data_IF_293348513386
#
_entry.id   IF_293348513386
#
_cell.length_a   1.000
_cell.length_b   1.000
_cell.length_c   1.000
_cell.angle_alpha   90.00
_cell.angle_beta   90.00
_cell.angle_gamma   90.00
#
_symmetry.space_group_name_H-M   'P 1'
#
loop_
_entity.id
_entity.type
_entity.pdbx_description
1 polymer ?
#
# COMPACT_ATOMS: atom_id res chain seq x y z
N UNK A 1 43.87 8.25 29.58
CA UNK A 1 43.86 8.34 28.20
C UNK A 1 44.25 9.45 27.99
N UNK A 2 45.03 10.04 26.83
CA UNK A 2 44.73 11.18 25.98
C UNK A 2 44.07 10.75 24.86
N UNK A 3 42.62 11.18 25.07
CA UNK A 3 41.72 11.19 24.04
C UNK A 3 42.24 12.07 22.98
N UNK A 4 41.97 11.71 21.72
CA UNK A 4 42.52 12.95 20.07
C UNK A 4 40.91 12.45 19.80
N UNK A 5 41.01 13.45 18.57
CA UNK A 5 39.05 13.67 17.72
C UNK A 5 39.04 12.39 16.62
N UNK A 6 38.30 11.47 17.78
CA UNK A 6 38.18 9.99 17.77
C UNK A 6 36.71 10.39 17.46
N UNK A 7 36.43 9.73 16.52
CA UNK A 7 34.43 9.48 16.61
C UNK A 7 34.07 9.17 18.10
N UNK A 8 32.68 10.13 18.65
CA UNK A 8 32.01 9.66 19.75
C UNK A 8 31.63 8.16 19.82
N UNK A 9 31.79 7.14 20.95
CA UNK A 9 31.62 6.07 21.07
C UNK A 9 30.60 5.86 21.36
N UNK A 10 29.11 5.37 19.95
CA UNK A 10 27.84 5.18 20.44
C UNK A 10 27.54 3.15 20.36
N UNK A 11 28.20 3.05 21.26
CA UNK A 11 28.89 1.42 21.18
C UNK A 11 27.61 0.50 21.61
N UNK A 12 26.55 1.18 22.74
CA UNK A 12 25.36 0.33 22.78
C UNK A 12 25.21 -1.52 23.51
N UNK A 13 26.91 -1.48 24.12
CA UNK A 13 26.94 -2.60 24.92
C UNK A 13 26.81 -2.54 26.48
N UNK A 14 26.15 -1.41 27.03
CA UNK A 14 25.87 -1.51 28.68
C UNK A 14 24.44 -2.02 29.56
N UNK A 15 24.34 -3.18 29.09
CA UNK A 15 23.65 -3.74 29.14
C UNK A 15 23.71 -5.05 29.54
N UNK A 16 24.52 -5.43 30.52
CA UNK A 16 25.06 -6.64 30.79
C UNK A 16 24.33 -7.90 29.63
N UNK A 17 24.90 -7.82 28.07
CA UNK A 17 24.88 -8.73 27.29
C UNK A 17 25.53 -9.53 27.27
N UNK A 18 26.98 -9.27 27.66
CA UNK A 18 27.88 -11.08 27.86
C UNK A 18 27.16 -12.21 28.69
N UNK A 19 27.43 -13.28 28.77
CA UNK A 19 27.42 -14.54 29.67
C UNK A 19 28.97 -13.76 30.88
N UNK A 20 28.19 -14.00 32.04
CA UNK A 20 29.53 -13.95 32.89
C UNK A 20 29.14 -14.71 34.85
N UNK A 21 30.30 -14.44 35.27
CA UNK A 21 29.83 -15.36 36.63
C UNK A 21 28.34 -14.94 37.13
N UNK A 22 27.77 -13.57 37.30
CA UNK A 22 26.70 -13.36 38.13
C UNK A 22 25.26 -12.90 36.51
N UNK A 23 25.66 -13.06 35.46
CA UNK A 23 24.72 -13.11 34.39
C UNK A 23 24.70 -14.27 33.58
N UNK A 24 23.27 -14.77 33.16
CA UNK A 24 23.74 -15.46 32.29
C UNK A 24 23.42 -15.09 30.85
N UNK A 25 23.55 -13.68 30.09
CA UNK A 25 23.77 -13.17 29.45
C UNK A 25 22.87 -12.86 28.39
N UNK A 26 22.89 -11.95 27.09
CA UNK A 26 21.98 -11.88 25.81
C UNK A 26 22.88 -12.30 24.60
N UNK A 27 23.44 -13.18 24.87
CA UNK A 27 24.22 -13.37 23.31
C UNK A 27 23.38 -14.43 22.60
N UNK A 28 23.48 -14.30 21.06
CA UNK A 28 23.02 -15.67 20.53
C UNK A 28 24.03 -16.02 19.33
N UNK A 29 24.56 -17.19 19.42
CA UNK A 29 25.54 -17.59 18.46
C UNK A 29 24.87 -18.56 17.51
N UNK A 30 25.59 -18.53 16.17
CA UNK A 30 24.90 -19.55 15.46
C UNK A 30 25.72 -20.54 14.77
N UNK A 31 26.65 -21.27 15.66
CA UNK A 31 27.47 -22.53 15.17
C UNK A 31 26.22 -23.71 14.72
N UNK A 32 24.96 -23.58 14.95
CA UNK A 32 23.87 -24.42 14.56
C UNK A 32 23.45 -24.20 13.17
N UNK A 33 24.14 -23.12 12.18
CA UNK A 33 23.57 -22.75 11.28
C UNK A 33 23.62 -23.87 10.08
N UNK A 34 24.88 -24.56 9.84
CA UNK A 34 25.02 -25.87 9.06
C UNK A 34 23.95 -26.77 9.26
N UNK A 35 23.40 -27.32 10.66
CA UNK A 35 22.79 -28.38 11.16
C UNK A 35 21.28 -27.98 10.63
N UNK A 36 20.43 -27.03 10.92
CA UNK A 36 19.62 -26.44 11.18
C UNK A 36 19.58 -26.16 9.25
N UNK A 37 20.49 -25.99 8.32
CA UNK A 37 20.51 -25.85 6.83
C UNK A 37 20.09 -27.55 6.63
N UNK A 38 20.70 -28.05 7.06
CA UNK A 38 20.38 -29.67 6.60
C UNK A 38 19.16 -30.09 6.89
N UNK A 39 18.77 -29.64 7.78
CA UNK A 39 17.24 -30.01 9.00
C UNK A 39 16.12 -29.70 7.80
N UNK A 40 16.52 -28.34 7.68
CA UNK A 40 15.47 -27.69 6.86
C UNK A 40 15.32 -28.31 5.51
N UNK A 41 16.45 -28.92 4.53
CA UNK A 41 16.47 -29.72 3.54
C UNK A 41 15.95 -30.71 3.60
N UNK A 42 16.30 -31.55 4.75
CA UNK A 42 15.64 -33.17 4.97
C UNK A 42 13.83 -33.20 5.26
N UNK A 43 13.91 -32.03 5.92
CA UNK A 43 11.90 -31.99 6.50
C UNK A 43 11.59 -31.48 4.92
N UNK A 44 12.31 -30.96 4.05
CA UNK A 44 11.41 -30.26 2.77
C UNK A 44 11.16 -31.51 2.03
N UNK A 45 12.33 -32.49 2.05
CA UNK A 45 12.48 -33.50 1.19
C UNK A 45 11.16 -34.67 2.07
N UNK A 46 11.14 -34.63 3.23
CA UNK A 46 10.13 -35.65 3.60
C UNK A 46 8.61 -35.34 3.46
N UNK A 47 8.56 -33.85 3.21
CA UNK A 47 7.00 -33.27 3.49
C UNK A 47 7.09 -33.37 1.52
N UNK A 48 7.83 -33.46 0.65
CA UNK A 48 7.85 -33.45 -0.87
C UNK A 48 7.53 -34.74 -0.79
N UNK A 49 7.87 -35.72 -0.19
CA UNK A 49 7.46 -37.44 0.01
C UNK A 49 5.80 -37.77 0.15
N UNK A 50 5.38 -37.50 1.61
CA UNK A 50 4.09 -36.82 1.85
C UNK A 50 3.58 -36.28 1.23
N UNK A 51 3.70 -35.48 0.27
CA UNK A 51 2.44 -34.11 -0.60
C UNK A 51 2.75 -34.67 -1.82
N UNK A 52 3.18 -36.03 -2.58
CA UNK A 52 3.26 -36.32 -3.95
C UNK A 52 2.20 -37.06 -3.92
N UNK A 53 1.76 -36.94 -5.57
CA UNK A 53 2.14 -35.86 -6.17
C UNK A 53 2.54 -34.61 -6.60
N UNK A 54 1.75 -33.96 -5.52
CA UNK A 54 1.25 -32.39 -5.50
C UNK A 54 2.11 -31.57 -5.62
N UNK A 55 2.52 -30.73 -6.34
CA UNK A 55 3.71 -29.16 -5.63
C UNK A 55 3.69 -29.08 -4.36
N UNK A 56 5.14 -29.01 -4.37
CA UNK A 56 5.52 -28.94 -3.05
C UNK A 56 5.41 -27.66 -1.92
N UNK A 57 4.76 -26.04 -2.90
CA UNK A 57 4.16 -25.34 -2.70
C UNK A 57 3.38 -24.65 -4.07
N UNK A 58 2.23 -24.10 -3.13
CA UNK A 58 0.71 -23.83 -3.73
C UNK A 58 1.25 -22.59 -4.96
N UNK A 59 0.20 -22.24 -5.81
CA UNK A 59 0.61 -21.22 -6.45
C UNK A 59 0.29 -19.93 -5.70
N UNK A 60 1.36 -18.76 -6.52
CA UNK A 60 0.53 -17.60 -5.54
C UNK A 60 0.69 -16.46 -6.77
N UNK A 61 0.19 -15.35 -6.88
CA UNK A 61 -0.34 -14.56 -7.76
C UNK A 61 1.30 -13.35 -7.48
N UNK A 62 1.63 -13.10 -8.79
CA UNK A 62 2.34 -11.70 -9.05
C UNK A 62 1.95 -10.10 -8.90
N UNK A 63 2.89 -9.33 -7.78
CA UNK A 63 2.17 -8.08 -7.28
C UNK A 63 3.24 -7.50 -7.34
N UNK A 64 3.28 -6.19 -7.31
CA UNK A 64 4.33 -5.32 -7.45
C UNK A 64 4.58 -4.56 -5.89
N UNK A 65 5.73 -4.42 -5.87
CA UNK A 65 6.37 -3.92 -4.71
C UNK A 65 5.43 -2.75 -4.07
N UNK A 66 5.06 -2.10 -2.55
CA UNK A 66 4.91 -0.88 -2.32
C UNK A 66 5.89 -0.24 -2.36
N UNK A 67 5.90 0.98 -2.13
CA UNK A 67 6.71 2.58 -2.35
C UNK A 67 7.38 2.62 -3.38
N UNK A 68 7.74 3.97 -3.57
CA UNK A 68 8.22 4.47 -4.64
C UNK A 68 9.69 3.94 -5.14
N UNK A 69 10.16 3.73 -4.13
CA UNK A 69 12.14 2.54 -4.37
C UNK A 69 11.65 1.63 -4.98
N UNK A 70 10.94 0.75 -4.27
CA UNK A 70 10.53 -0.70 -4.82
C UNK A 70 9.45 -1.00 -6.25
N UNK A 71 8.44 0.12 -6.80
CA UNK A 71 7.50 -0.10 -7.72
C UNK A 71 7.88 -0.47 -8.65
N UNK A 72 9.22 -0.55 -9.01
CA UNK A 72 9.55 -1.50 -10.70
C UNK A 72 10.30 -3.00 -10.10
N UNK A 73 10.03 -3.17 -9.15
CA UNK A 73 10.20 -4.76 -8.31
C UNK A 73 8.74 -5.61 -8.25
N UNK A 74 8.78 -6.60 -8.64
CA UNK A 74 7.70 -7.45 -8.53
C UNK A 74 8.02 -8.87 -7.71
N UNK A 75 7.07 -9.46 -7.08
CA UNK A 75 7.13 -10.73 -6.58
C UNK A 75 5.61 -11.27 -5.96
N UNK A 76 5.95 -12.71 -5.50
CA UNK A 76 4.98 -13.35 -5.12
C UNK A 76 3.81 -13.01 -4.42
N UNK A 77 3.06 -12.62 -4.38
CA UNK A 77 2.07 -11.96 -3.33
C UNK A 77 1.49 -13.37 -2.20
N UNK A 78 0.50 -12.93 -1.80
CA UNK A 78 0.14 -13.85 -0.31
C UNK A 78 -0.86 -14.80 -1.48
N UNK A 79 -1.74 -14.52 -2.24
CA UNK A 79 -2.55 -15.55 -2.72
C UNK A 79 -3.51 -14.47 -3.68
N UNK A 80 -4.39 -15.41 -4.86
CA UNK A 80 -5.13 -14.49 -5.81
C UNK A 80 -6.55 -14.14 -5.29
N UNK A 81 -7.03 -12.68 -5.39
CA UNK A 81 -8.08 -12.13 -5.13
C UNK A 81 -9.27 -13.16 -6.04
N UNK A 82 -10.22 -12.99 -5.07
CA UNK A 82 -11.51 -13.50 -5.71
C UNK A 82 -12.33 -13.03 -6.68
N UNK A 83 -11.96 -11.63 -7.22
CA UNK A 83 -12.06 -10.77 -8.63
C UNK A 83 -11.25 -11.63 -9.72
N UNK A 84 -10.02 -11.84 -9.54
CA UNK A 84 -9.20 -12.86 -10.43
C UNK A 84 -9.40 -14.13 -10.86
N UNK A 85 -9.65 -14.91 -9.79
CA UNK A 85 -10.38 -16.36 -9.30
C UNK A 85 -11.52 -16.18 -10.25
N UNK A 86 -12.49 -15.60 -9.91
CA UNK A 86 -13.72 -15.05 -10.84
C UNK A 86 -13.59 -15.09 -12.28
N UNK A 87 -12.33 -14.14 -12.98
CA UNK A 87 -12.23 -14.15 -14.39
C UNK A 87 -11.56 -14.94 -14.90
N UNK A 88 -11.00 -16.11 -13.96
CA UNK A 88 -10.45 -17.04 -14.28
C UNK A 88 -11.41 -18.32 -14.81
N UNK A 89 -12.75 -17.86 -14.13
CA UNK A 89 -13.80 -19.87 -14.23
C UNK A 89 -13.62 -20.11 -12.58
N UNK A 90 -12.81 -19.83 -11.91
CA UNK A 90 -12.66 -20.38 -10.18
C UNK A 90 -13.68 -19.92 -8.96
N UNK A 91 -14.06 -21.03 -8.57
CA UNK A 91 -14.75 -20.87 -7.37
C UNK A 91 -13.55 -20.72 -6.27
N UNK A 92 -13.48 -19.50 -5.61
CA UNK A 92 -12.14 -19.32 -4.35
C UNK A 92 -11.95 -20.72 -3.73
N UNK A 93 -13.59 -21.03 -2.80
CA UNK A 93 -12.87 -22.42 -1.87
C UNK A 93 -12.34 -23.24 -2.75
N UNK A 94 -12.91 -23.95 -4.12
CA UNK A 94 -12.43 -24.77 -5.10
C UNK A 94 -11.10 -24.74 -5.19
N UNK A 95 -10.66 -23.32 -5.59
CA UNK A 95 -9.36 -22.85 -6.03
C UNK A 95 -8.27 -23.20 -4.88
N UNK A 96 -8.66 -23.61 -3.09
CA UNK A 96 -8.08 -23.85 -2.71
C UNK A 96 -7.91 -25.54 -2.17
N UNK A 97 -8.66 -26.18 -2.57
CA UNK A 97 -8.22 -27.76 -2.95
C UNK A 97 -7.23 -27.96 -3.94
N UNK A 98 -7.51 -27.12 -5.13
CA UNK A 98 -6.56 -27.44 -6.11
C UNK A 98 -5.36 -26.82 -6.22
N UNK A 99 -4.66 -26.52 -4.96
CA UNK A 99 -3.14 -25.83 -4.72
C UNK A 99 -3.08 -24.37 -5.09
N UNK A 100 -4.36 -23.78 -5.04
CA UNK A 100 -4.15 -21.78 -5.33
C UNK A 100 -3.96 -21.33 -4.33
N UNK A 101 -3.75 -20.57 -3.47
CA UNK A 101 -3.29 -19.62 -2.66
C UNK A 101 -4.76 -18.49 -3.11
N UNK A 102 -5.67 -18.12 -1.82
CA UNK A 102 -6.49 -17.20 -1.87
C UNK A 102 -6.23 -16.04 -1.12
N UNK A 103 -6.66 -15.07 -1.22
CA UNK A 103 -6.48 -13.65 -0.12
C UNK A 103 -7.39 -12.78 -0.47
N UNK A 104 -8.32 -13.03 0.52
CA UNK A 104 -9.83 -12.16 -0.09
C UNK A 104 -9.27 -10.62 0.83
N UNK A 105 -8.02 -10.10 0.74
CA UNK A 105 -8.07 -8.78 1.36
C UNK A 105 -7.33 -7.81 -0.34
N UNK A 106 -7.03 -8.57 -1.04
CA UNK A 106 -5.76 -7.87 -2.16
C UNK A 106 -6.98 -7.42 -2.96
N UNK A 107 -7.41 -5.79 -3.35
CA UNK A 107 -7.96 -5.45 -4.01
C UNK A 107 -7.04 -5.06 -5.44
N UNK A 108 -7.56 -5.45 -6.81
CA UNK A 108 -7.03 -4.82 -7.88
C UNK A 108 -7.67 -3.83 -8.10
N UNK A 109 -6.64 -2.35 -8.51
CA UNK A 109 -6.59 -0.94 -8.80
C UNK A 109 -6.43 -0.94 -10.34
N UNK A 110 -5.54 -2.21 -11.09
CA UNK A 110 -5.12 -1.50 -12.22
C UNK A 110 -5.05 -3.12 -13.14
N UNK A 111 -5.60 -3.02 -14.29
CA UNK A 111 -6.13 -4.14 -15.25
C UNK A 111 -5.11 -5.09 -15.44
N UNK A 112 -3.69 -4.41 -16.15
CA UNK A 112 -2.81 -4.86 -15.97
C UNK A 112 -2.17 -6.07 -14.87
N UNK A 113 -2.35 -5.53 -14.06
CA UNK A 113 -1.91 -6.37 -12.96
C UNK A 113 -2.81 -7.97 -12.87
N UNK A 114 -4.49 -7.39 -12.91
CA UNK A 114 -4.98 -8.45 -13.18
C UNK A 114 -4.96 -9.55 -14.17
N UNK A 115 -4.92 -8.70 -15.31
CA UNK A 115 -4.50 -9.60 -16.45
C UNK A 115 -3.15 -10.51 -16.48
N UNK A 116 -2.46 -10.25 -15.41
CA UNK A 116 -1.11 -10.97 -15.37
C UNK A 116 -1.44 -12.37 -14.56
N UNK A 117 -2.38 -12.06 -13.28
CA UNK A 117 -2.83 -12.98 -12.68
C UNK A 117 -3.96 -14.12 -13.54
N UNK A 118 -4.82 -13.71 -13.74
CA UNK A 118 -5.74 -14.32 -14.60
C UNK A 118 -4.59 -15.29 -15.88
N UNK A 119 -4.02 -14.67 -16.53
CA UNK A 119 -2.93 -15.08 -17.34
C UNK A 119 -2.28 -16.60 -16.50
N UNK A 120 -1.27 -16.05 -15.56
CA UNK A 120 -1.34 -17.05 -14.14
C UNK A 120 -1.87 -17.91 -14.23
N UNK A 121 -3.03 -17.85 -14.28
CA UNK A 121 -4.21 -19.35 -13.15
C UNK A 121 -4.49 -19.86 -14.53
N UNK A 122 -5.06 -18.97 -15.97
CA UNK A 122 -5.29 -20.45 -17.40
C UNK A 122 -4.08 -21.14 -17.57
N UNK A 123 -3.15 -20.62 -17.64
CA UNK A 123 -1.55 -21.76 -17.50
C UNK A 123 -1.19 -22.62 -16.65
N UNK A 124 -1.72 -22.41 -15.54
CA UNK A 124 -1.74 -22.92 -14.45
C UNK A 124 -2.50 -24.29 -14.61
N UNK A 125 -3.79 -23.76 -14.75
CA UNK A 125 -4.51 -24.68 -15.23
C UNK A 125 -4.67 -25.54 -16.12
N UNK A 126 -4.36 -25.36 -17.10
CA UNK A 126 -3.94 -26.30 -18.57
C UNK A 126 -2.86 -27.22 -18.17
N UNK A 127 -2.01 -26.63 -16.95
CA UNK A 127 -0.74 -27.77 -17.25
C UNK A 127 -1.42 -28.80 -15.88
N UNK A 128 -2.06 -28.37 -15.05
CA UNK A 128 -3.21 -28.44 -13.49
C UNK A 128 -3.84 -30.51 -14.41
N UNK A 129 -2.58 -31.82 -13.75
CA UNK A 129 -3.71 -32.71 -13.63
C UNK A 129 -4.23 -32.94 -12.32
N UNK A 130 -5.55 -33.39 -12.35
CA UNK A 130 -6.65 -33.32 -11.43
C UNK A 130 -6.77 -34.81 -11.56
N UNK A 131 -6.23 -35.38 -10.26
CA UNK A 131 -6.40 -36.75 -9.79
C UNK A 131 -8.15 -37.05 -9.22
N UNK A 132 -8.61 -38.30 -10.14
CA UNK A 132 -9.98 -38.57 -9.35
C UNK A 132 -10.15 -39.18 -8.26
N UNK A 133 -11.27 -38.47 -7.48
CA UNK A 133 -11.52 -39.39 -6.11
C UNK A 133 -11.78 -40.42 -6.38
N UNK A 134 -12.29 -40.74 -6.93
CA UNK A 134 -12.49 -42.63 -7.13
C UNK A 134 -12.31 -43.09 -8.89
N UNK A 135 -10.82 -43.97 -8.87
CA UNK A 135 -10.54 -44.44 -10.33
C UNK A 135 -11.14 -44.85 -11.19
N UNK A 136 -12.35 -45.58 -10.55
CA UNK A 136 -13.12 -46.45 -11.33
C UNK A 136 -14.41 -45.58 -11.73
N UNK A 137 -14.47 -43.91 -11.47
CA UNK A 137 -15.86 -43.16 -12.07
C UNK A 137 -15.22 -41.81 -11.95
N UNK A 138 -14.64 -41.69 -13.09
CA UNK A 138 -14.10 -40.49 -13.42
C UNK A 138 -14.92 -39.66 -13.50
N UNK A 139 -15.02 -38.26 -13.23
CA UNK A 139 -15.73 -37.17 -14.15
C UNK A 139 -15.15 -36.31 -14.61
N UNK A 140 -15.70 -35.25 -15.04
CA UNK A 140 -15.28 -34.65 -16.08
C UNK A 140 -14.36 -33.29 -15.48
N UNK A 141 -13.28 -33.82 -16.94
CA UNK A 141 -11.96 -32.83 -16.20
C UNK A 141 -11.22 -33.41 -15.66
N UNK A 142 -11.26 -34.75 -14.49
CA UNK A 142 -10.45 -35.95 -13.91
C UNK A 142 -8.97 -36.13 -14.91
N UNK A 143 -8.19 -36.70 -14.65
CA UNK A 143 -6.98 -36.76 -15.71
C UNK A 143 -7.51 -38.56 -15.99
N UNK A 144 -6.72 -38.43 -16.91
CA UNK A 144 -6.73 -40.38 -17.34
C UNK A 144 -5.74 -41.27 -16.53
N UNK A 145 -5.58 -42.39 -16.45
CA UNK A 145 -5.22 -43.49 -15.94
C UNK A 145 -3.45 -43.45 -16.51
N UNK A 146 -3.44 -42.84 -17.40
CA UNK A 146 -2.28 -42.46 -18.14
C UNK A 146 -1.13 -41.66 -17.50
N UNK A 147 -2.22 -40.43 -17.40
CA UNK A 147 -1.84 -39.13 -17.45
C UNK A 147 -1.17 -39.55 -15.20
N UNK A 148 -1.90 -40.26 -15.00
CA UNK A 148 -2.11 -40.34 -13.30
C UNK A 148 -0.46 -40.75 -12.82
N UNK A 149 -0.56 -42.13 -13.44
CA UNK A 149 0.79 -42.71 -13.88
C UNK A 149 1.87 -41.80 -14.19
N UNK A 150 2.15 -41.10 -15.36
CA UNK A 150 2.82 -40.36 -15.98
C UNK A 150 3.55 -38.67 -14.73
N UNK A 151 2.57 -38.67 -13.68
CA UNK A 151 2.23 -37.13 -13.25
C UNK A 151 3.87 -37.36 -11.96
N UNK A 152 4.09 -35.82 -12.47
CA UNK A 152 5.16 -36.09 -11.64
C UNK A 152 5.35 -34.70 -10.20
N UNK A 153 6.06 -34.87 -9.62
CA UNK A 153 5.58 -33.34 -8.57
C UNK A 153 7.14 -32.05 -9.13
N UNK A 154 6.51 -30.78 -8.86
CA UNK A 154 7.58 -29.87 -8.57
C UNK A 154 8.00 -29.45 -7.61
N UNK A 155 9.11 -29.96 -7.14
CA UNK A 155 9.95 -29.53 -6.32
C UNK A 155 10.80 -28.50 -6.16
N UNK A 156 10.58 -27.22 -7.49
CA UNK A 156 10.99 -26.21 -7.49
C UNK A 156 10.26 -25.20 -6.03
N UNK A 157 11.45 -24.11 -5.41
CA UNK A 157 11.45 -23.60 -4.41
C UNK A 157 9.99 -22.56 -4.23
N UNK A 158 9.51 -22.26 -5.26
CA UNK A 158 8.40 -21.49 -5.34
C UNK A 158 7.13 -22.00 -6.09
N UNK A 159 6.74 -22.94 -6.66
CA UNK A 159 5.92 -23.56 -6.77
C UNK A 159 5.39 -22.95 -8.48
N UNK A 160 6.61 -22.24 -9.20
CA UNK A 160 6.94 -21.68 -10.11
C UNK A 160 7.18 -22.65 -11.29
N UNK A 161 7.18 -23.82 -11.22
CA UNK A 161 7.45 -24.76 -12.52
C UNK A 161 6.44 -25.07 -13.92
N UNK A 162 5.01 -25.19 -12.99
CA UNK A 162 4.16 -24.64 -14.20
C UNK A 162 3.91 -23.29 -14.65
N UNK A 163 4.23 -22.45 -14.43
CA UNK A 163 3.88 -20.91 -15.16
C UNK A 163 4.56 -20.06 -15.16
N UNK A 164 6.18 -21.08 -14.82
CA UNK A 164 7.36 -19.83 -14.69
C UNK A 164 7.46 -18.82 -14.29
N UNK A 165 9.23 -18.38 -13.77
CA UNK A 165 9.13 -16.83 -12.86
C UNK A 165 8.16 -16.16 -13.09
N UNK A 166 8.33 -15.00 -12.47
CA UNK A 166 7.82 -13.62 -12.56
C UNK A 166 8.54 -12.85 -13.63
N UNK A 167 7.25 -12.31 -14.27
CA UNK A 167 7.19 -11.96 -15.43
C UNK A 167 7.51 -10.55 -15.27
N UNK A 168 8.93 -9.96 -15.80
CA UNK A 168 9.41 -8.63 -15.37
C UNK A 168 9.09 -8.20 -16.64
N UNK A 169 8.85 -6.33 -16.97
CA UNK A 169 9.21 -6.09 -18.20
C UNK A 169 10.46 -5.99 -19.41
N UNK A 170 10.10 -5.77 -20.59
CA UNK A 170 11.80 -6.31 -21.55
C UNK A 170 12.03 -4.38 -21.49
N UNK A 171 13.10 -3.96 -21.79
CA UNK A 171 13.87 -3.02 -21.77
C UNK A 171 13.35 -2.85 -23.16
N UNK A 172 13.34 -1.67 -23.31
CA UNK A 172 12.96 -0.70 -24.42
C UNK A 172 13.73 -0.85 -26.06
N UNK A 173 13.52 -1.45 -26.83
CA UNK A 173 14.53 -1.38 -27.73
C UNK A 173 15.24 0.03 -28.56
N UNK A 174 16.17 -0.03 -29.25
CA UNK A 174 17.18 1.11 -30.01
C UNK A 174 15.96 2.20 -30.65
N UNK A 175 15.47 3.52 -30.42
CA UNK A 175 14.72 4.02 -31.47
C UNK A 175 15.55 5.40 -31.67
N UNK A 176 15.09 5.57 -33.09
CA UNK A 176 14.93 7.06 -33.15
C UNK A 176 14.22 8.01 -32.16
N UNK A 177 15.04 9.48 -32.04
CA UNK A 177 14.50 10.65 -31.30
C UNK A 177 13.33 11.13 -32.34
N UNK A 178 12.09 10.83 -31.52
CA UNK A 178 10.64 12.03 -32.25
C UNK A 178 11.17 13.33 -32.44
N UNK A 179 10.84 14.32 -33.27
CA UNK A 179 10.84 15.49 -33.59
C UNK A 179 10.40 16.53 -31.95
N UNK A 180 9.16 15.59 -30.99
CA UNK A 180 8.68 16.23 -30.17
C UNK A 180 9.72 16.54 -29.17
N UNK A 181 10.43 14.79 -29.02
CA UNK A 181 11.57 14.51 -27.56
C UNK A 181 12.51 16.06 -28.13
N UNK A 182 13.08 16.15 -29.05
CA UNK A 182 13.91 17.01 -29.63
C UNK A 182 13.27 18.50 -28.85
N UNK A 183 12.04 18.69 -28.83
CA UNK A 183 12.20 20.45 -28.96
C UNK A 183 11.54 20.35 -27.46
N UNK A 184 11.68 19.36 -26.65
CA UNK A 184 10.85 19.63 -25.10
C UNK A 184 11.52 19.20 -24.24
N UNK A 185 11.66 21.10 -23.64
CA UNK A 185 12.23 20.57 -22.24
C UNK A 185 12.14 20.33 -21.43
N UNK A 186 12.13 19.22 -21.15
CA UNK A 186 11.47 18.21 -19.82
C UNK A 186 12.14 18.80 -18.37
N UNK A 187 13.05 19.62 -18.20
CA UNK A 187 13.65 20.35 -16.67
C UNK A 187 12.37 21.35 -16.43
N UNK A 188 12.20 22.07 -17.40
CA UNK A 188 11.11 23.16 -17.10
C UNK A 188 9.74 22.57 -16.67
N UNK A 189 9.51 21.58 -17.83
CA UNK A 189 8.20 20.43 -17.85
C UNK A 189 7.68 19.74 -16.07
N UNK A 190 9.24 19.37 -15.87
CA UNK A 190 9.17 18.34 -14.72
C UNK A 190 9.07 19.85 -13.34
N UNK A 191 9.67 20.93 -13.48
CA UNK A 191 9.31 21.84 -12.49
C UNK A 191 8.28 23.08 -12.05
N UNK A 192 7.28 23.02 -13.29
CA UNK A 192 5.63 23.02 -13.67
C UNK A 192 5.26 22.07 -13.03
N UNK A 193 5.13 21.24 -13.01
CA UNK A 193 4.38 20.13 -12.38
C UNK A 193 4.80 19.83 -11.16
N UNK A 194 5.91 20.21 -10.13
CA UNK A 194 6.31 20.38 -9.33
C UNK A 194 5.74 21.50 -8.46
N UNK A 195 6.06 23.02 -9.19
CA UNK A 195 5.40 23.68 -8.78
C UNK A 195 3.83 23.93 -8.73
N UNK A 196 3.01 23.08 -9.98
CA UNK A 196 1.21 22.97 -9.70
C UNK A 196 0.92 22.30 -8.50
N UNK A 197 1.59 21.25 -7.86
CA UNK A 197 1.35 20.56 -7.15
C UNK A 197 1.23 21.18 -5.42
N UNK A 198 2.79 21.68 -5.23
CA UNK A 198 2.85 22.29 -4.38
C UNK A 198 2.50 23.58 -4.13
N UNK A 199 2.07 24.66 -4.95
CA UNK A 199 1.47 25.69 -4.70
C UNK A 199 -0.11 26.02 -5.36
N UNK A 200 -0.85 24.51 -5.21
CA UNK A 200 -2.27 24.10 -5.78
C UNK A 200 -3.03 25.22 -5.13
N UNK A 201 -2.87 24.88 -3.33
CA UNK A 201 -4.10 25.66 -2.39
C UNK A 201 -3.71 26.67 -1.94
N UNK A 202 -2.65 27.47 -2.41
CA UNK A 202 -1.83 28.78 -2.61
C UNK A 202 -2.37 29.44 -3.85
N UNK A 203 -2.33 28.95 -4.89
CA UNK A 203 -3.46 29.61 -6.22
C UNK A 203 -4.42 29.65 -6.26
N UNK A 204 -5.53 28.59 -5.36
CA UNK A 204 -6.91 28.25 -5.38
C UNK A 204 -7.45 29.70 -4.33
N UNK A 205 -6.69 29.84 -3.56
CA UNK A 205 -7.15 30.97 -1.86
C UNK A 205 -6.98 32.16 -2.86
N UNK A 206 -5.97 32.27 -3.43
CA UNK A 206 -5.38 33.79 -3.92
C UNK A 206 -6.35 33.78 -5.15
N UNK A 207 -6.69 33.07 -5.92
CA UNK A 207 -7.98 32.78 -6.99
C UNK A 207 -8.98 33.04 -6.10
N UNK A 208 -9.83 32.83 -5.32
CA UNK A 208 -11.06 32.93 -4.14
C UNK A 208 -10.68 33.98 -3.69
N UNK A 209 -9.51 34.52 -3.16
CA UNK A 209 -9.58 35.93 -3.01
C UNK A 209 -9.85 37.14 -3.73
N UNK A 210 -9.44 37.09 -4.80
CA UNK A 210 -9.43 38.07 -6.08
C UNK A 210 -10.57 37.92 -6.85
N UNK A 211 -11.24 36.95 -6.88
CA UNK A 211 -12.84 36.43 -7.19
C UNK A 211 -13.81 37.76 -5.67
N UNK A 212 -13.71 37.03 -4.78
CA UNK A 212 -14.21 37.47 -3.73
C UNK A 212 -13.83 39.15 -3.69
N UNK A 213 -12.91 39.90 -3.94
CA UNK A 213 -12.69 41.13 -3.87
C UNK A 213 -13.34 41.78 -5.61
N UNK A 214 -13.45 41.37 -6.15
CA UNK A 214 -13.87 41.46 -7.45
C UNK A 214 -15.93 41.76 -7.19
N UNK A 215 -16.00 40.27 -6.65
CA UNK A 215 -17.52 40.96 -5.82
C UNK A 215 -18.03 41.79 -5.09
N UNK A 216 -16.58 42.09 -4.13
CA UNK A 216 -16.94 43.50 -3.32
C UNK A 216 -16.76 44.81 -4.24
N UNK A 217 -16.45 44.65 -4.84
CA UNK A 217 -15.92 45.36 -6.09
C UNK A 217 -17.57 46.04 -7.03
N UNK A 218 -18.08 44.80 -7.45
CA UNK A 218 -18.94 44.94 -8.48
C UNK A 218 -20.32 45.38 -7.27
N UNK A 219 -20.44 45.04 -6.02
CA UNK A 219 -21.29 44.99 -5.08
C UNK A 219 -21.49 46.77 -4.81
N UNK A 220 -20.10 47.01 -4.50
CA UNK A 220 -19.74 48.85 -4.30
C UNK A 220 -20.07 49.40 -5.15
N UNK A 221 -19.97 49.13 -6.63
CA UNK A 221 -19.86 49.92 -8.39
C UNK A 221 -22.06 50.10 -8.14
N UNK A 222 -22.43 48.37 -7.56
CA UNK A 222 -24.16 48.55 -8.06
C UNK A 222 -24.61 49.48 -7.04
N UNK A 223 -24.04 49.75 -5.98
CA UNK A 223 -24.46 50.60 -4.36
C UNK A 223 -24.49 51.91 -5.11
N UNK A 224 -23.55 51.96 -5.95
CA UNK A 224 -23.01 54.07 -6.80
C UNK A 224 -23.90 54.46 -7.26
N UNK A 225 -23.88 53.27 -8.34
CA UNK A 225 -24.83 53.45 -9.07
C UNK A 225 -26.68 53.65 -9.00
N UNK A 226 -26.99 52.81 -7.88
CA UNK A 226 -28.35 52.91 -7.56
C UNK A 226 -28.57 54.42 -6.40
N UNK A 227 -27.30 54.98 -6.28
CA UNK A 227 -27.39 56.18 -5.43
C UNK A 227 -27.61 57.36 -6.22
N UNK A 228 -27.20 57.51 -7.31
CA UNK A 228 -27.40 58.42 -8.54
C UNK A 228 -28.66 58.44 -8.97
N UNK A 229 -29.70 57.27 -8.88
CA UNK A 229 -30.88 57.40 -9.32
C UNK A 229 -32.10 57.42 -8.16
N UNK A 230 -30.87 57.54 -6.51
CA UNK A 230 -32.03 57.79 -5.32
C UNK A 230 -31.49 59.70 -4.89
N UNK A 231 -30.55 60.09 -5.51
CA UNK A 231 -30.38 61.82 -5.12
C UNK A 231 -31.09 62.28 -6.01
N UNK A 232 -32.31 62.26 -6.50
CA UNK A 232 -33.59 62.89 -6.84
C UNK A 232 -34.31 63.04 -5.40
N UNK A 233 -34.51 62.14 -4.39
CA UNK A 233 -35.09 61.96 -3.52
C UNK A 233 -34.59 62.27 -1.92
N UNK A 234 -33.39 62.97 -1.87
CA UNK A 234 -32.92 62.94 -0.75
C UNK A 234 -32.68 64.66 -0.02
N UNK A 235 -33.25 65.84 -0.90
CA UNK A 235 -33.14 67.23 -0.52
C UNK A 235 -33.94 67.51 1.34
N UNK A 236 -34.81 66.24 1.63
CA UNK A 236 -35.47 66.78 2.75
C UNK A 236 -35.21 66.29 3.82
N UNK A 237 -33.94 65.80 4.22
CA UNK A 237 -34.02 65.86 6.02
C UNK A 237 -32.48 65.94 5.90
N UNK A 238 -31.91 66.89 6.29
CA UNK A 238 -30.83 67.81 6.65
C UNK A 238 -31.53 68.98 7.71
N UNK A 239 -31.91 68.77 8.03
CA UNK A 239 -32.15 69.09 9.77
C UNK A 239 -32.86 68.54 11.09
N UNK A 240 -31.94 68.03 11.89
CA UNK A 240 -31.62 68.44 13.44
C UNK A 240 -30.48 67.58 13.93
N UNK A 241 -29.94 68.32 14.90
CA UNK A 241 -28.77 67.70 15.74
C UNK A 241 -27.45 67.48 15.46
N UNK A 242 -26.77 68.23 14.75
CA UNK A 242 -25.14 68.56 15.27
C UNK A 242 -25.58 68.81 16.95
N UNK A 243 -24.69 67.90 17.48
CA UNK A 243 -23.87 68.29 18.56
C UNK A 243 -23.84 66.76 19.28
N UNK A 244 -22.49 66.92 20.15
CA UNK A 244 -21.91 65.99 21.10
C UNK A 244 -20.52 64.99 20.74
N UNK A 245 -20.06 65.49 21.01
CA UNK A 245 -18.85 64.75 22.53
C UNK A 245 -17.80 63.89 21.11
N UNK A 246 -16.66 64.01 21.31
CA UNK A 246 -15.47 63.12 21.61
C UNK A 246 -15.46 62.20 22.47
N UNK A 247 -15.16 61.02 22.20
CA UNK A 247 -14.25 59.97 23.62
C UNK A 247 -14.06 58.60 22.30
N UNK A 248 -12.76 58.22 22.31
CA UNK A 248 -12.58 57.10 22.51
C UNK A 248 -12.81 56.51 23.78
N UNK A 249 -13.13 55.03 23.43
CA UNK A 249 -12.46 53.87 24.36
C UNK A 249 -11.78 52.44 23.28
N UNK A 250 -10.52 52.03 23.92
CA UNK A 250 -9.74 51.26 23.53
C UNK A 250 -10.68 49.87 24.33
N UNK A 251 -10.99 48.98 23.49
CA UNK A 251 -11.26 47.78 24.57
C UNK A 251 -11.03 46.13 23.70
N UNK A 252 -10.34 45.74 23.56
CA UNK A 252 -9.32 44.05 23.15
C UNK A 252 -10.85 43.27 23.09
N UNK A 253 -11.08 42.78 22.44
CA UNK A 253 -11.17 41.13 22.09
C UNK A 253 -10.47 40.56 21.02
N UNK A 254 -9.77 39.59 21.37
CA UNK A 254 -9.54 38.53 20.55
C UNK A 254 -10.48 37.87 20.29
N UNK A 255 -10.76 37.22 18.52
CA UNK A 255 -11.44 36.08 18.04
C UNK A 255 -10.86 35.15 17.81
N UNK A 256 -10.39 34.38 18.39
CA UNK A 256 -10.06 32.45 18.40
C UNK A 256 -9.46 32.92 16.71
N UNK A 257 -8.78 32.55 15.75
CA UNK A 257 -9.14 31.89 14.70
C UNK A 257 -9.03 30.01 15.09
N UNK A 258 -9.50 29.11 14.58
CA UNK A 258 -9.23 28.19 14.23
C UNK A 258 -8.30 27.42 14.06
N UNK A 259 -7.12 27.59 14.49
CA UNK A 259 -5.83 26.33 14.50
C UNK A 259 -6.02 25.12 14.15
N UNK A 260 -6.36 24.57 12.65
CA UNK A 260 -6.03 23.49 12.41
C UNK A 260 -4.85 22.86 12.61
N UNK A 261 -4.66 22.03 13.96
CA UNK A 261 -3.73 21.88 14.37
C UNK A 261 -3.25 19.56 13.68
N UNK A 262 -2.55 20.01 12.64
CA UNK A 262 -1.75 18.84 11.97
C UNK A 262 -1.64 18.05 13.71
N UNK A 263 -2.17 17.24 14.37
CA UNK A 263 -1.08 16.50 15.11
C UNK A 263 -1.15 14.37 14.12
N UNK A 264 0.21 14.59 13.64
CA UNK A 264 0.66 13.13 14.00
C UNK A 264 0.79 12.58 14.93
N UNK A 265 0.06 11.41 15.30
CA UNK A 265 0.62 9.72 16.27
C UNK A 265 0.13 9.98 17.88
N UNK A 266 -0.94 9.43 17.75
CA UNK A 266 -0.71 8.49 19.16
C UNK A 266 -1.68 7.62 19.01
N UNK A 267 -1.22 5.70 18.95
CA UNK A 267 -1.74 4.86 19.43
C UNK A 267 -1.81 4.80 20.37
N UNK A 268 -3.32 4.92 20.85
CA UNK A 268 -3.31 4.51 22.11
C UNK A 268 -3.26 2.97 22.42
N UNK A 269 -2.29 2.25 23.26
CA UNK A 269 -2.07 1.10 23.87
C UNK A 269 -3.64 1.32 24.69
N UNK A 270 -4.60 0.32 24.17
CA UNK A 270 -5.63 -0.14 24.84
C UNK A 270 -5.08 -1.75 26.11
N UNK A 271 -4.99 -1.34 27.21
CA UNK A 271 -4.89 -2.40 27.76
C UNK A 271 -5.57 -3.55 27.45
N UNK A 272 -4.98 -4.59 27.62
CA UNK A 272 -5.75 -5.94 27.67
C UNK A 272 -5.98 -5.90 28.89
N UNK A 273 -7.35 -6.00 29.18
CA UNK A 273 -7.63 -6.57 30.81
C UNK A 273 -7.51 -8.47 30.62
N UNK A 274 -6.28 -8.46 31.85
CA UNK A 274 -6.32 -10.10 32.19
C UNK A 274 -7.18 -10.41 33.10
N UNK A 275 -8.36 -11.16 32.16
CA UNK A 275 -9.52 -11.97 33.10
C UNK A 275 -9.19 -13.22 32.92
N UNK A 276 -8.57 -13.67 34.39
CA UNK A 276 -8.00 -15.45 34.07
C UNK A 276 -10.21 -15.89 34.38
N UNK A 277 -9.55 -16.92 34.04
CA UNK A 277 -11.41 -17.69 33.78
C UNK A 277 -10.81 -19.25 33.80
N UNK A 278 -10.22 -20.21 33.98
CA UNK A 278 -9.75 -21.49 34.08
C UNK A 278 -11.18 -22.03 33.94
N UNK A 279 -11.28 -23.07 33.66
CA UNK A 279 -12.59 -24.50 33.65
C UNK A 279 -12.02 -25.09 32.47
N UNK A 280 -11.84 -26.64 33.79
CA UNK A 280 -11.32 -28.06 33.29
C UNK A 280 -12.07 -28.52 32.03
N UNK A 281 -10.98 -29.02 31.13
CA UNK A 281 -11.74 -30.52 30.64
C UNK A 281 -11.48 -31.61 31.41
N UNK A 282 -12.70 -32.08 31.16
CA UNK A 282 -13.02 -33.35 32.56
C UNK A 282 -12.79 -34.74 31.22
N UNK A 283 -11.97 -35.36 31.54
CA UNK A 283 -11.94 -36.50 30.77
C UNK A 283 -13.73 -37.27 30.93
N UNK A 284 -13.94 -38.07 29.91
CA UNK A 284 -14.39 -39.30 29.35
C UNK A 284 -14.53 -39.31 27.84
#
# INVERSE_FOLDING_TARGET
>A
MPKGNNAIPHVHQKKHWNPCSSQKGNVKVFLNQPAQKNRRRRLRLVKAKKVFPRPLKALRPQVNCPTVRHNMKKRLGRGFSPAELKAAGLNPRYAATIGIRVDGRRKNKSEEGMNVNVQRLKTYLSKLVLFPVNHKKVQKGEASEEEVKAATQDRSRFGDAAVGPVVMPAKEAPRAVTSEEATKNVYAFLKKNHSAVRFFGARKARAARKEAAKEDKDSLLFLYDHSEHVAVARVFILRVNWSGRWSSPAIARGVEQPKERCRGGRIKRRQREKGGGAQSRKEK
#
